data_IF_557476021166
#
_entry.id   IF_557476021166
#
_cell.length_a   1.000
_cell.length_b   1.000
_cell.length_c   1.000
_cell.angle_alpha   90.00
_cell.angle_beta   90.00
_cell.angle_gamma   90.00
#
_symmetry.space_group_name_H-M   'P 1'
#
loop_
_entity.id
_entity.type
_entity.pdbx_description
1 polymer ?
#
# COMPACT_ATOMS: atom_id res chain seq x y z
N UNK A 1 -10.99 3.96 0.05
CA UNK A 1 -9.61 4.10 0.78
C UNK A 1 -8.75 3.37 2.05
N UNK A 2 -7.78 2.75 2.06
CA UNK A 2 -6.75 2.09 2.83
C UNK A 2 -5.66 2.91 3.26
N UNK A 3 -5.46 2.88 4.90
CA UNK A 3 -4.51 3.59 5.50
C UNK A 3 -3.21 2.98 5.05
N UNK A 4 -1.86 3.57 5.35
CA UNK A 4 -0.71 2.77 5.86
C UNK A 4 -0.67 1.50 6.63
N UNK A 5 -0.19 0.54 6.58
CA UNK A 5 0.30 -0.57 7.87
C UNK A 5 0.44 -0.22 9.23
N UNK A 6 -0.54 -0.54 9.81
CA UNK A 6 -0.48 -0.67 11.34
C UNK A 6 -0.39 -1.44 11.94
N UNK A 7 0.61 -1.33 12.92
CA UNK A 7 0.97 -2.73 13.85
C UNK A 7 0.01 -3.27 15.09
N UNK A 8 -0.46 -4.22 15.04
CA UNK A 8 -1.42 -4.93 15.71
C UNK A 8 -1.10 -5.04 17.28
N UNK A 9 0.14 -5.19 17.42
CA UNK A 9 1.29 -4.95 18.90
C UNK A 9 2.40 -4.25 18.69
N UNK A 10 3.28 -4.39 19.95
CA UNK A 10 4.32 -3.90 19.10
C UNK A 10 5.63 -4.51 18.55
N UNK A 11 5.18 -6.16 19.15
CA UNK A 11 6.13 -7.44 18.34
C UNK A 11 5.89 -7.41 16.57
N UNK A 12 5.12 -6.80 15.96
CA UNK A 12 4.55 -6.77 14.97
C UNK A 12 4.92 -5.38 14.36
N UNK A 13 5.33 -4.64 15.08
CA UNK A 13 6.13 -3.02 14.53
C UNK A 13 6.92 -2.58 13.68
N UNK A 14 6.68 -2.17 12.81
CA UNK A 14 8.03 -2.25 11.47
C UNK A 14 9.21 -1.73 12.18
N UNK A 15 8.90 -0.52 12.89
CA UNK A 15 9.91 0.27 13.50
C UNK A 15 9.54 0.31 15.10
N UNK A 16 10.25 0.67 16.19
CA UNK A 16 9.90 1.22 17.20
C UNK A 16 9.22 2.27 16.89
N UNK A 17 7.78 2.40 17.85
CA UNK A 17 6.91 3.35 17.81
C UNK A 17 5.92 3.43 16.43
N UNK A 18 6.17 2.50 15.31
CA UNK A 18 5.55 2.31 14.41
C UNK A 18 3.81 2.32 14.62
N UNK A 19 2.68 2.86 14.30
CA UNK A 19 1.62 3.52 14.02
C UNK A 19 0.86 2.48 14.28
N UNK A 20 -0.46 2.48 15.75
CA UNK A 20 -0.77 1.26 15.78
C UNK A 20 -2.63 2.02 17.08
N UNK A 21 -3.73 1.12 17.06
CA UNK A 21 -4.14 1.41 17.81
C UNK A 21 -4.38 0.98 18.83
N UNK A 22 -3.06 1.16 19.76
CA UNK A 22 -3.07 0.44 21.08
C UNK A 22 -3.85 0.65 22.24
N UNK A 23 -4.36 1.65 22.47
CA UNK A 23 -5.06 2.83 23.83
C UNK A 23 -6.49 3.18 22.80
N UNK A 24 -7.39 4.02 23.91
CA UNK A 24 -8.33 4.31 23.58
C UNK A 24 -8.20 6.18 23.37
N UNK A 25 -6.65 6.55 23.30
CA UNK A 25 -6.01 7.94 22.60
C UNK A 25 -6.13 7.87 21.19
N UNK A 26 -5.08 6.62 21.35
CA UNK A 26 -5.03 6.12 19.53
C UNK A 26 -6.27 6.02 18.84
N UNK A 27 -7.43 5.76 19.24
CA UNK A 27 -9.09 5.35 18.50
C UNK A 27 -9.09 7.02 18.76
N UNK A 28 -9.41 7.43 19.50
CA UNK A 28 -9.53 8.93 19.39
C UNK A 28 -9.38 9.72 18.41
N UNK A 29 -7.70 9.80 18.37
CA UNK A 29 -6.81 10.39 17.43
C UNK A 29 -7.02 9.69 15.96
N UNK A 30 -7.58 8.64 15.70
CA UNK A 30 -7.85 7.89 14.24
C UNK A 30 -9.58 8.26 14.10
N UNK A 31 -10.15 8.52 14.61
CA UNK A 31 -11.22 9.29 14.53
C UNK A 31 -11.45 10.63 14.05
N UNK A 32 -10.46 11.30 14.09
CA UNK A 32 -10.25 12.47 13.22
C UNK A 32 -10.18 12.10 11.87
N UNK A 33 -9.27 11.26 11.59
CA UNK A 33 -8.80 11.10 10.33
C UNK A 33 -10.72 10.12 10.16
N UNK A 34 -11.26 9.43 10.02
CA UNK A 34 -12.25 8.46 9.87
C UNK A 34 -13.41 9.36 9.89
N UNK A 35 -13.63 10.86 10.15
CA UNK A 35 -14.88 11.54 10.52
C UNK A 35 -14.48 12.30 9.08
N UNK A 36 -14.07 12.90 8.85
CA UNK A 36 -13.00 13.78 7.67
C UNK A 36 -13.08 13.01 6.74
N UNK A 37 -12.48 11.82 6.55
CA UNK A 37 -13.06 11.18 5.05
C UNK A 37 -14.63 11.35 5.13
N UNK A 38 -15.19 10.65 6.04
CA UNK A 38 -16.79 10.47 6.33
C UNK A 38 -17.87 11.68 5.65
N UNK A 39 -16.80 12.98 6.53
CA UNK A 39 -17.70 14.32 6.09
C UNK A 39 -17.71 14.49 4.04
N UNK A 40 -16.46 14.01 3.89
CA UNK A 40 -16.52 14.12 2.25
C UNK A 40 -16.63 13.05 1.59
N UNK A 41 -17.95 12.12 2.11
CA UNK A 41 -18.49 11.11 1.64
C UNK A 41 -17.96 9.86 1.68
N UNK A 42 -16.21 9.53 1.29
CA UNK A 42 -16.05 8.48 1.55
C UNK A 42 -15.64 7.58 2.23
N UNK A 43 -15.26 6.34 2.20
CA UNK A 43 -14.44 5.18 3.42
C UNK A 43 -13.49 4.81 3.22
N UNK A 44 -12.64 4.32 4.45
CA UNK A 44 -11.35 3.97 4.27
C UNK A 44 -11.91 2.70 5.71
N UNK A 45 -10.61 1.86 4.90
CA UNK A 45 -10.31 1.34 5.71
C UNK A 45 -9.08 0.97 6.74
N UNK A 46 -8.89 0.51 7.89
CA UNK A 46 -7.50 0.55 8.20
C UNK A 46 -6.36 -1.04 7.83
N UNK A 47 -5.54 -0.52 7.53
CA UNK A 47 -4.21 -1.45 7.24
C UNK A 47 -3.79 -2.18 8.42
N UNK A 48 -3.54 -3.67 8.57
CA UNK A 48 -3.12 -4.19 9.88
C UNK A 48 -2.03 -4.85 9.11
N UNK A 49 -1.09 -4.51 9.58
CA UNK A 49 -0.18 -4.67 9.45
C UNK A 49 1.48 -5.50 10.52
N UNK A 50 1.62 -7.06 10.49
CA UNK A 50 2.43 -7.24 11.51
C UNK A 50 3.34 -7.79 10.71
N UNK A 51 4.89 -7.13 10.59
CA UNK A 51 5.98 -6.92 10.31
C UNK A 51 7.13 -8.28 10.32
N UNK A 52 6.34 -9.40 11.17
CA UNK A 52 7.01 -10.75 11.73
C UNK A 52 8.87 -10.17 11.24
N UNK A 53 9.60 -10.98 10.66
CA UNK A 53 11.09 -11.38 10.35
C UNK A 53 11.49 -9.64 9.99
N UNK A 54 11.00 -9.25 9.41
CA UNK A 54 11.37 -7.47 9.01
C UNK A 54 10.72 -6.78 10.39
N UNK A 55 10.11 -6.70 11.01
CA UNK A 55 10.11 -5.59 12.26
C UNK A 55 11.80 -5.54 12.59
N UNK A 56 12.26 -4.03 12.72
CA UNK A 56 13.14 -3.24 13.02
C UNK A 56 13.57 -3.63 14.63
N UNK A 57 13.40 -4.02 15.25
CA UNK A 57 13.46 -4.93 16.50
C UNK A 57 13.84 -6.25 16.93
N UNK A 58 14.32 -6.26 17.97
CA UNK A 58 14.88 -7.41 18.75
C UNK A 58 13.63 -7.86 19.07
N UNK A 59 12.91 -7.64 19.18
CA UNK A 59 11.34 -8.60 19.81
C UNK A 59 10.75 -8.75 18.59
N UNK A 60 11.17 -9.03 17.65
CA UNK A 60 10.32 -9.84 16.15
C UNK A 60 10.11 -10.77 16.30
N UNK A 61 9.33 -11.26 15.71
CA UNK A 61 8.91 -13.01 15.96
C UNK A 61 8.38 -13.33 14.63
N UNK A 62 8.54 -14.64 14.58
CA UNK A 62 8.41 -15.55 12.97
C UNK A 62 7.82 -16.75 13.00
N UNK A 63 7.36 -17.76 11.96
CA UNK A 63 6.85 -18.96 12.10
C UNK A 63 8.50 -19.58 12.81
N UNK A 64 9.26 -19.39 12.71
CA UNK A 64 11.14 -19.98 12.42
C UNK A 64 12.09 -19.20 12.90
N UNK A 65 13.56 -19.57 13.25
CA UNK A 65 14.00 -18.21 13.56
C UNK A 65 15.33 -18.57 12.44
N UNK A 66 14.51 -17.93 11.06
CA UNK A 66 15.18 -17.40 9.99
C UNK A 66 15.00 -16.13 9.68
N UNK A 67 16.36 -15.69 10.13
CA UNK A 67 16.66 -14.08 9.90
C UNK A 67 16.58 -13.59 8.36
N UNK A 68 15.78 -12.77 8.33
CA UNK A 68 15.75 -11.98 6.75
C UNK A 68 17.05 -11.23 6.34
N UNK A 69 17.22 -11.32 5.28
CA UNK A 69 18.77 -10.73 4.46
C UNK A 69 18.73 -8.74 5.04
N UNK A 70 17.25 -8.54 5.15
CA UNK A 70 17.00 -6.85 5.28
C UNK A 70 16.79 -6.38 6.17
N UNK A 71 16.96 -6.89 7.24
CA UNK A 71 16.60 -6.87 8.62
C UNK A 71 18.02 -7.27 9.56
N UNK A 72 18.65 -6.44 10.35
CA UNK A 72 19.68 -6.52 11.50
C UNK A 72 19.01 -7.89 12.66
N UNK A 73 17.79 -7.63 12.75
CA UNK A 73 17.79 -8.57 13.61
C UNK A 73 16.80 -10.35 13.50
N UNK A 74 17.50 -11.29 14.24
CA UNK A 74 17.16 -12.50 13.81
C UNK A 74 15.70 -12.35 14.58
N UNK A 75 14.86 -12.90 14.22
CA UNK A 75 13.00 -13.41 14.72
C UNK A 75 13.48 -14.62 16.07
N UNK A 76 12.66 -14.24 16.94
CA UNK A 76 12.27 -15.34 17.93
C UNK A 76 11.13 -16.05 17.35
N UNK A 77 11.33 -17.66 17.63
CA UNK A 77 10.39 -18.45 16.92
C UNK A 77 9.48 -18.25 17.94
N UNK A 78 8.03 -18.68 17.62
CA UNK A 78 6.47 -18.46 18.22
C UNK A 78 6.77 -19.68 18.37
N UNK A 79 5.66 -20.35 19.90
CA UNK A 79 5.08 -21.61 20.06
C UNK A 79 3.90 -21.00 20.15
N UNK A 80 2.95 -22.15 20.25
CA UNK A 80 1.72 -21.85 20.33
C UNK A 80 0.69 -20.75 21.02
N UNK A 81 1.12 -20.91 22.28
CA UNK A 81 0.72 -19.81 22.89
C UNK A 81 1.01 -18.22 22.22
N UNK A 82 2.40 -18.02 21.92
CA UNK A 82 2.88 -17.08 21.00
C UNK A 82 2.48 -16.73 19.63
N UNK A 83 1.60 -17.27 18.92
CA UNK A 83 0.98 -18.00 17.94
C UNK A 83 -0.31 -17.13 17.80
N UNK A 84 -1.39 -17.75 18.49
CA UNK A 84 -2.65 -17.63 19.60
C UNK A 84 -2.59 -16.20 20.42
N UNK A 85 -1.63 -15.62 20.40
CA UNK A 85 -1.34 -13.98 20.97
C UNK A 85 -1.54 -13.20 19.94
N UNK A 86 -1.09 -13.29 19.18
CA UNK A 86 -0.69 -12.66 17.49
C UNK A 86 -1.91 -12.52 16.54
N UNK A 87 -2.92 -13.87 16.54
CA UNK A 87 -4.12 -14.22 16.49
C UNK A 87 -4.98 -13.13 17.05
N UNK A 88 -5.00 -12.71 18.36
CA UNK A 88 -5.97 -11.90 19.38
C UNK A 88 -5.48 -10.79 19.22
N UNK A 89 -3.99 -10.48 19.48
CA UNK A 89 -3.70 -9.01 18.84
C UNK A 89 -4.41 -8.26 17.76
N UNK A 90 -3.98 -9.32 16.70
CA UNK A 90 -5.01 -8.98 15.00
C UNK A 90 -6.58 -8.75 15.19
N UNK A 91 -7.04 -9.54 16.06
CA UNK A 91 -8.74 -9.52 16.04
C UNK A 91 -8.51 -8.50 16.48
N UNK A 92 -8.27 -7.85 18.29
CA UNK A 92 -8.38 -6.66 18.52
C UNK A 92 -8.09 -5.40 17.90
N UNK A 93 -6.91 -5.78 17.03
CA UNK A 93 -6.79 -4.39 16.35
C UNK A 93 -7.73 -3.98 15.19
N UNK A 94 -8.34 -4.97 14.59
CA UNK A 94 -9.60 -5.05 13.82
C UNK A 94 -11.02 -4.46 14.47
N UNK A 95 -11.34 -5.05 16.14
CA UNK A 95 -12.39 -4.48 16.81
C UNK A 95 -12.28 -2.91 17.14
N UNK A 96 -10.92 -2.34 17.49
CA UNK A 96 -10.98 -1.03 17.67
C UNK A 96 -10.60 0.05 16.49
N UNK A 97 -10.01 -0.63 15.36
CA UNK A 97 -10.61 0.06 14.15
C UNK A 97 -12.19 0.15 14.02
N UNK A 98 -12.59 -0.73 14.23
CA UNK A 98 -14.55 -0.50 14.31
C UNK A 98 -14.84 0.76 15.29
N UNK A 99 -14.39 0.71 16.47
CA UNK A 99 -14.79 1.82 17.15
C UNK A 99 -13.90 2.63 17.08
N UNK A 100 -12.85 3.02 16.28
CA UNK A 100 -12.17 4.06 15.90
C UNK A 100 -13.16 4.85 14.92
N UNK A 101 -14.07 4.09 14.08
CA UNK A 101 -15.19 4.66 12.49
C UNK A 101 -14.42 4.33 11.47
N UNK A 102 -13.77 3.53 11.36
CA UNK A 102 -13.21 2.46 9.89
C UNK A 102 -14.55 1.66 9.33
N UNK A 103 -14.54 2.08 8.02
CA UNK A 103 -15.73 1.10 7.74
C UNK A 103 -14.96 -0.23 7.05
N UNK A 104 -13.92 -0.39 7.56
CA UNK A 104 -12.99 -1.75 7.03
C UNK A 104 -11.74 -1.81 7.89
N UNK A 105 -10.91 -3.31 7.71
CA UNK A 105 -9.56 -3.29 7.80
C UNK A 105 -9.12 -4.14 6.23
N UNK A 106 -8.28 -4.06 6.32
CA UNK A 106 -7.23 -4.67 5.79
C UNK A 106 -5.89 -5.84 6.13
N UNK A 107 -6.41 -6.79 6.10
CA UNK A 107 -5.35 -7.96 6.61
C UNK A 107 -3.90 -8.03 6.09
N UNK A 108 -2.77 -7.56 5.97
CA UNK A 108 -1.65 -7.45 5.05
C UNK A 108 -1.44 -9.13 5.18
N UNK A 109 -1.73 -9.90 4.12
CA UNK A 109 -1.44 -11.22 3.89
C UNK A 109 -0.69 -11.52 3.25
N UNK A 110 0.58 -10.13 2.65
CA UNK A 110 1.50 -10.84 1.71
C UNK A 110 3.17 -9.90 1.85
N UNK A 111 3.42 -9.54 0.53
CA UNK A 111 4.70 -8.79 1.26
C UNK A 111 6.06 -9.51 1.77
N UNK A 112 5.95 -10.29 2.03
CA UNK A 112 6.76 -11.30 3.21
C UNK A 112 6.48 -10.94 4.47
N UNK A 113 5.65 -10.35 4.48
CA UNK A 113 5.11 -9.93 6.38
C UNK A 113 4.87 -11.10 7.33
N UNK A 114 4.31 -11.20 8.45
CA UNK A 114 4.13 -12.02 9.72
C UNK A 114 3.00 -13.44 8.29
N UNK A 115 2.01 -13.39 8.11
CA UNK A 115 1.25 -14.37 7.68
C UNK A 115 1.81 -14.71 6.27
N UNK A 116 2.15 -14.04 5.70
CA UNK A 116 2.92 -14.82 4.42
C UNK A 116 4.07 -15.53 4.72
N UNK A 117 4.81 -14.93 5.73
CA UNK A 117 6.03 -15.71 6.28
C UNK A 117 5.75 -17.28 6.58
N UNK A 118 4.22 -17.57 7.45
CA UNK A 118 3.86 -18.77 7.85
C UNK A 118 3.66 -19.76 6.59
N UNK A 119 3.24 -18.79 5.53
CA UNK A 119 2.55 -20.14 4.24
C UNK A 119 3.62 -20.57 3.50
N UNK A 120 5.21 -19.98 3.49
CA UNK A 120 5.94 -20.80 2.65
C UNK A 120 6.76 -21.39 3.53
N UNK A 121 7.13 -21.95 2.75
CA UNK A 121 8.32 -23.14 3.49
C UNK A 121 9.54 -22.27 3.22
N UNK A 122 10.27 -21.39 3.03
CA UNK A 122 11.37 -20.25 2.82
C UNK A 122 11.53 -19.87 3.71
N UNK A 123 10.28 -19.65 4.78
CA UNK A 123 10.61 -19.15 6.21
C UNK A 123 10.00 -20.07 7.20
N UNK A 124 8.90 -20.65 7.09
CA UNK A 124 8.44 -21.73 8.30
C UNK A 124 8.86 -22.81 7.53
N UNK A 125 9.76 -23.89 9.02
CA UNK A 125 10.69 -24.57 9.24
C UNK A 125 9.73 -25.75 9.91
N UNK A 126 8.88 -25.31 10.76
CA UNK A 126 7.71 -25.96 11.99
C UNK A 126 7.42 -27.29 11.44
N UNK A 127 7.29 -28.00 11.97
CA UNK A 127 7.44 -29.63 11.88
C UNK A 127 5.34 -29.98 13.01
N UNK A 128 4.99 -29.10 13.31
CA UNK A 128 4.21 -28.84 14.50
C UNK A 128 2.52 -28.61 13.19
N UNK A 129 1.40 -28.21 14.52
CA UNK A 129 0.31 -27.97 13.32
C UNK A 129 0.18 -26.66 12.52
N UNK A 130 1.43 -25.71 12.35
CA UNK A 130 1.40 -24.44 12.23
C UNK A 130 2.34 -24.32 10.71
N UNK A 131 3.07 -25.36 10.76
CA UNK A 131 4.10 -25.57 9.59
C UNK A 131 3.82 -27.21 8.89
N UNK A 132 4.89 -27.95 7.84
CA UNK A 132 4.95 -28.81 7.62
C UNK A 132 3.48 -28.39 5.67
N UNK A 133 3.01 -28.95 5.49
CA UNK A 133 1.81 -29.59 5.06
C UNK A 133 1.35 -28.26 4.93
N UNK A 134 0.77 -27.73 3.14
CA UNK A 134 -0.30 -26.48 3.11
C UNK A 134 -1.27 -25.96 4.04
N UNK A 135 -1.89 -27.10 4.53
CA UNK A 135 -3.13 -27.16 5.24
C UNK A 135 -2.61 -26.44 6.95
N UNK A 136 -1.37 -26.82 7.11
CA UNK A 136 -0.92 -26.37 8.23
C UNK A 136 -0.37 -24.72 8.34
N UNK A 137 0.26 -24.57 7.35
CA UNK A 137 0.96 -23.50 7.08
C UNK A 137 -0.36 -22.15 6.24
N UNK A 138 -1.52 -22.23 6.04
CA UNK A 138 -2.61 -21.52 5.26
C UNK A 138 -3.23 -21.57 7.05
N UNK A 139 -2.70 -22.36 8.00
CA UNK A 139 -4.11 -22.29 9.56
C UNK A 139 -3.91 -20.67 9.77
N UNK A 140 -2.60 -20.43 10.30
CA UNK A 140 -2.13 -18.89 10.52
C UNK A 140 -3.38 -17.64 10.54
N UNK A 141 -3.28 -17.45 8.97
CA UNK A 141 -3.96 -16.56 7.57
C UNK A 141 -5.01 -16.89 7.79
N UNK A 142 -6.00 -17.95 7.63
CA UNK A 142 -7.53 -18.31 7.76
C UNK A 142 -8.01 -18.15 9.09
N UNK A 143 -7.55 -18.63 10.41
CA UNK A 143 -7.45 -18.17 11.92
C UNK A 143 -7.74 -16.75 11.66
N UNK A 144 -6.85 -15.91 11.32
CA UNK A 144 -6.94 -14.64 11.76
C UNK A 144 -7.92 -13.57 10.74
N UNK A 145 -8.25 -14.39 9.56
CA UNK A 145 -9.74 -13.68 8.96
C UNK A 145 -10.59 -13.99 9.67
N UNK A 146 -11.10 -15.78 10.31
CA UNK A 146 -11.42 -15.84 10.70
C UNK A 146 -11.97 -14.93 12.67
N UNK A 147 -11.18 -14.88 12.95
CA UNK A 147 -11.39 -14.17 14.23
C UNK A 147 -11.51 -12.54 14.24
N UNK A 148 -11.10 -12.05 13.05
CA UNK A 148 -11.18 -10.50 12.80
C UNK A 148 -12.89 -10.56 12.36
N UNK A 149 -13.28 -11.07 11.38
CA UNK A 149 -14.37 -11.14 10.90
C UNK A 149 -15.69 -11.58 12.54
N UNK A 150 -15.51 -12.29 13.26
CA UNK A 150 -16.05 -12.70 14.28
C UNK A 150 -15.72 -11.22 15.39
N UNK A 151 -14.88 -10.29 15.38
CA UNK A 151 -14.65 -9.53 16.56
C UNK A 151 -15.31 -8.07 15.77
N UNK A 152 -15.20 -8.21 14.25
CA UNK A 152 -15.88 -6.60 13.85
C UNK A 152 -17.44 -7.20 13.12
N UNK A 153 -18.08 -8.35 13.57
CA UNK A 153 -19.29 -8.75 12.81
C UNK A 153 -19.54 -8.44 11.01
N UNK A 154 -20.45 -8.91 10.69
CA UNK A 154 -20.59 -9.10 9.04
C UNK A 154 -20.95 -7.96 8.51
N UNK A 155 -21.48 -6.78 9.21
CA UNK A 155 -21.21 -5.24 8.66
C UNK A 155 -19.90 -4.45 8.35
N UNK A 156 -19.12 -5.40 8.45
CA UNK A 156 -17.99 -4.09 8.27
C UNK A 156 -17.09 -5.12 7.12
N UNK A 157 -16.35 -4.24 6.23
CA UNK A 157 -15.31 -4.63 5.23
C UNK A 157 -14.20 -5.40 6.00
N UNK A 158 -13.90 -6.50 5.62
CA UNK A 158 -12.94 -7.18 5.85
C UNK A 158 -12.13 -7.18 4.73
N UNK A 159 -10.87 -6.86 4.00
CA UNK A 159 -10.12 -6.88 2.86
C UNK A 159 -8.39 -7.78 3.40
N UNK A 160 -8.69 -9.22 2.43
CA UNK A 160 -7.75 -9.29 2.96
C UNK A 160 -6.35 -9.63 1.57
N UNK A 161 -5.09 -8.89 1.80
CA UNK A 161 -4.23 -8.57 0.95
C UNK A 161 -3.37 -10.01 0.52
N UNK A 162 -3.93 -10.97 -0.42
CA UNK A 162 -3.18 -12.21 -0.59
C UNK A 162 -1.80 -12.13 -1.54
N UNK A 163 -1.04 -12.76 -0.84
CA UNK A 163 0.01 -12.67 -1.97
C UNK A 163 0.23 -13.36 -2.92
N UNK A 164 -0.14 -13.30 -4.28
CA UNK A 164 -0.21 -13.76 -5.58
C UNK A 164 1.23 -14.53 -6.12
N UNK A 165 2.58 -13.91 -6.01
CA UNK A 165 3.53 -14.55 -6.53
C UNK A 165 4.58 -13.89 -5.36
N UNK A 166 5.34 -15.19 -4.60
CA UNK A 166 6.33 -14.57 -3.79
C UNK A 166 7.88 -14.41 -4.48
N UNK A 167 7.92 -14.54 -5.28
CA UNK A 167 9.08 -13.98 -5.80
C UNK A 167 10.12 -14.01 -5.34
N UNK A 168 10.28 -15.38 -4.40
CA UNK A 168 11.45 -15.51 -3.84
C UNK A 168 11.71 -17.51 -3.59
N UNK A 169 12.45 -17.69 -3.31
CA UNK A 169 12.83 -19.25 -3.31
C UNK A 169 12.00 -19.97 -2.23
N UNK A 170 11.14 -21.24 -3.10
CA UNK A 170 10.21 -21.79 -2.34
C UNK A 170 9.00 -20.93 -1.73
N UNK A 171 8.57 -19.94 -2.58
CA UNK A 171 7.24 -19.64 -2.63
C UNK A 171 6.37 -20.32 -2.55
N UNK A 172 4.77 -19.60 -2.48
CA UNK A 172 3.51 -20.43 -2.83
C UNK A 172 3.79 -20.77 -4.57
N UNK A 173 3.26 -22.05 -4.68
CA UNK A 173 2.84 -22.42 -6.09
C UNK A 173 1.19 -21.81 -6.26
N UNK A 174 0.72 -21.47 -7.41
CA UNK A 174 -0.31 -21.51 -8.05
C UNK A 174 -1.54 -22.49 -7.31
N UNK A 175 -1.41 -23.78 -7.32
CA UNK A 175 -2.61 -24.11 -6.42
C UNK A 175 -3.00 -23.91 -5.46
N UNK A 176 -1.77 -23.68 -4.62
CA UNK A 176 -1.54 -23.18 -2.87
C UNK A 176 -2.59 -22.00 -2.59
N UNK A 177 -2.05 -20.94 -4.03
CA UNK A 177 -2.52 -19.89 -3.19
C UNK A 177 -4.06 -19.75 -3.93
N UNK A 178 -4.88 -20.52 -4.78
CA UNK A 178 -5.85 -20.82 -5.42
C UNK A 178 -6.71 -21.43 -3.70
N UNK A 179 -6.22 -22.11 -3.45
CA UNK A 179 -6.49 -23.15 -1.78
C UNK A 179 -6.41 -22.11 -0.41
N UNK A 180 -5.23 -21.47 -0.27
CA UNK A 180 -5.68 -20.21 0.68
C UNK A 180 -6.81 -19.50 -0.06
N UNK A 181 -6.87 -18.57 -1.04
CA UNK A 181 -8.05 -17.80 -1.82
C UNK A 181 -9.30 -17.91 -1.10
N UNK A 182 -9.27 -19.22 -1.63
CA UNK A 182 -11.05 -19.87 -1.31
C UNK A 182 -11.02 -20.01 0.33
N UNK A 183 -10.26 -20.64 1.16
CA UNK A 183 -10.39 -20.68 2.40
C UNK A 183 -10.07 -19.13 3.32
N UNK A 184 -9.67 -18.19 2.82
CA UNK A 184 -9.88 -16.88 3.37
C UNK A 184 -11.03 -16.26 3.11
N UNK A 185 -11.82 -16.39 1.61
CA UNK A 185 -13.03 -16.21 1.61
C UNK A 185 -14.19 -17.27 2.26
N UNK A 186 -14.09 -17.93 2.84
CA UNK A 186 -14.90 -19.19 3.42
C UNK A 186 -14.57 -18.31 5.44
N UNK A 187 -13.76 -18.16 5.58
CA UNK A 187 -13.10 -17.39 6.83
C UNK A 187 -13.54 -16.06 7.10
N UNK A 188 -14.50 -15.47 5.90
CA UNK A 188 -15.16 -13.92 5.96
C UNK A 188 -14.50 -12.98 5.03
N UNK A 189 -13.61 -13.46 4.34
CA UNK A 189 -13.00 -12.09 3.70
C UNK A 189 -14.04 -11.50 2.66
N UNK A 190 -14.02 -9.86 2.66
CA UNK A 190 -14.98 -9.37 1.84
C UNK A 190 -14.50 -9.01 0.80
N UNK A 191 -13.18 -8.80 0.80
CA UNK A 191 -12.69 -8.51 -0.43
C UNK A 191 -11.47 -9.36 -0.63
N UNK A 192 -10.72 -9.57 -1.63
CA UNK A 192 -9.44 -9.88 -1.93
C UNK A 192 -8.38 -8.38 -2.60
N UNK A 193 -7.30 -8.16 -1.83
CA UNK A 193 -6.41 -7.72 -2.83
C UNK A 193 -4.99 -8.20 -3.24
N UNK A 194 -4.35 -7.94 -3.98
CA UNK A 194 -3.68 -8.37 -4.63
C UNK A 194 -2.19 -7.76 -3.83
N UNK A 195 -1.21 -8.46 -3.79
CA UNK A 195 0.35 -8.68 -3.33
C UNK A 195 0.85 -9.28 -4.16
N UNK A 196 2.22 -8.77 -4.50
CA UNK A 196 2.99 -9.26 -5.66
C UNK A 196 4.56 -8.71 -5.41
N UNK A 197 5.06 -9.86 -4.65
CA UNK A 197 6.66 -9.76 -4.82
C UNK A 197 6.97 -9.61 -2.89
N UNK A 198 8.33 -10.05 -2.26
CA UNK A 198 8.37 -10.04 -1.16
C UNK A 198 8.95 -8.43 -1.00
N UNK A 199 9.57 -7.85 -0.19
CA UNK A 199 10.76 -7.52 0.11
C UNK A 199 12.06 -7.63 -0.17
N UNK A 200 12.09 -9.37 -0.27
CA UNK A 200 13.47 -9.71 -0.08
C UNK A 200 13.67 -10.10 -1.97
N UNK A 201 12.37 -9.67 -2.74
CA UNK A 201 12.81 -10.47 -4.54
C UNK A 201 13.46 -9.29 -5.13
N UNK A 202 14.10 -10.09 -5.65
CA UNK A 202 15.82 -9.01 -6.91
C UNK A 202 14.45 -9.29 -7.93
N UNK A 203 13.13 -9.35 -8.47
CA UNK A 203 12.17 -8.93 -9.14
C UNK A 203 11.80 -7.58 -9.09
N UNK A 204 12.30 -6.23 -9.86
CA UNK A 204 11.32 -5.38 -9.55
C UNK A 204 9.52 -5.41 -9.98
N UNK A 205 8.65 -4.30 -8.55
CA UNK A 205 7.14 -5.17 -8.75
C UNK A 205 6.90 -3.97 -8.78
N UNK A 206 7.49 -2.46 -8.40
CA UNK A 206 6.62 -1.32 -8.79
C UNK A 206 7.66 -0.24 -9.12
N UNK A 207 8.84 -0.19 -9.68
CA UNK A 207 9.95 0.68 -10.03
C UNK A 207 9.55 1.51 -11.30
N UNK A 208 9.94 2.06 -11.91
CA UNK A 208 10.10 2.85 -13.06
C UNK A 208 10.20 1.59 -14.63
N UNK A 209 11.23 0.86 -14.25
CA UNK A 209 11.04 -0.13 -15.11
C UNK A 209 10.14 -1.32 -15.34
N UNK A 210 9.43 -1.23 -14.06
CA UNK A 210 8.52 -2.20 -14.16
C UNK A 210 6.88 -1.75 -15.71
N UNK A 211 6.90 -2.32 -16.43
CA UNK A 211 5.37 -2.40 -17.63
C UNK A 211 4.38 -1.94 -16.48
N UNK A 212 3.81 -1.13 -16.95
CA UNK A 212 2.28 -0.79 -16.76
C UNK A 212 1.14 -1.91 -16.28
N UNK A 213 0.45 -1.99 -15.49
CA UNK A 213 -0.25 -3.04 -15.61
C UNK A 213 0.17 -4.69 -15.69
N UNK A 214 1.83 -4.64 -15.38
CA UNK A 214 2.27 -5.84 -15.58
C UNK A 214 2.12 -7.03 -14.63
N UNK A 215 1.26 -7.03 -13.52
CA UNK A 215 1.05 -8.32 -12.81
C UNK A 215 -0.73 -8.27 -12.86
N UNK A 216 -1.58 -7.70 -13.95
CA UNK A 216 -2.89 -7.76 -13.98
C UNK A 216 -3.83 -9.14 -14.28
N UNK A 217 -2.62 -10.14 -15.31
CA UNK A 217 -2.74 -11.27 -15.80
C UNK A 217 -3.22 -12.25 -14.45
N UNK A 218 -2.25 -11.88 -13.46
CA UNK A 218 -2.28 -13.61 -12.35
C UNK A 218 -3.67 -12.97 -11.40
N UNK A 219 -3.98 -11.38 -11.32
CA UNK A 219 -5.33 -11.17 -10.40
C UNK A 219 -6.53 -11.39 -11.49
N UNK A 220 -6.20 -12.04 -12.76
CA UNK A 220 -7.45 -12.14 -13.79
C UNK A 220 -7.65 -14.06 -13.65
N UNK A 221 -6.33 -14.76 -13.50
CA UNK A 221 -6.50 -16.18 -12.92
C UNK A 221 -6.80 -16.01 -11.69
N UNK A 222 -7.34 -15.59 -10.75
CA UNK A 222 -7.60 -15.57 -9.66
C UNK A 222 -9.35 -15.68 -9.45
N UNK A 223 -9.82 -14.46 -9.87
CA UNK A 223 -11.04 -14.10 -10.40
C UNK A 223 -11.88 -15.19 -10.33
N UNK A 224 -11.98 -16.39 -11.37
CA UNK A 224 -12.59 -17.31 -11.38
C UNK A 224 -12.45 -18.78 -10.69
N UNK A 225 -11.84 -17.81 -9.47
CA UNK A 225 -11.56 -19.41 -8.41
C UNK A 225 -11.97 -18.52 -6.89
N UNK A 226 -12.99 -17.64 -7.34
CA UNK A 226 -13.27 -17.23 -5.76
C UNK A 226 -14.82 -16.33 -6.31
N UNK A 227 -15.48 -16.21 -5.23
CA UNK A 227 -16.59 -15.17 -5.81
C UNK A 227 -17.22 -13.38 -5.47
N UNK A 228 -15.89 -13.91 -3.86
CA UNK A 228 -15.93 -12.32 -3.47
C UNK A 228 -14.94 -11.28 -4.49
N UNK A 229 -15.15 -9.96 -4.67
CA UNK A 229 -14.46 -9.05 -5.66
C UNK A 229 -12.86 -9.01 -5.28
N UNK A 230 -12.52 -8.95 -6.25
CA UNK A 230 -10.61 -8.66 -6.14
C UNK A 230 -10.20 -7.81 -6.90
N UNK A 231 -9.39 -6.74 -6.22
CA UNK A 231 -8.52 -5.97 -6.46
C UNK A 231 -6.94 -6.22 -7.45
N UNK A 232 -7.05 -5.86 -8.36
CA UNK A 232 -5.50 -5.72 -8.90
C UNK A 232 -4.64 -4.77 -8.88
N UNK A 233 -3.37 -4.81 -8.73
CA UNK A 233 -2.24 -3.59 -8.12
C UNK A 233 -1.31 -3.77 -9.05
N UNK A 234 -0.67 -2.32 -8.26
CA UNK A 234 1.52 -2.49 -9.26
C UNK A 234 0.40 -1.54 -10.37
N UNK A 235 1.54 -0.72 -10.92
CA UNK A 235 1.60 0.14 -12.07
C UNK A 235 0.44 0.95 -12.75
N UNK A 236 -0.71 0.60 -12.08
CA UNK A 236 -1.46 1.42 -12.80
C UNK A 236 -1.75 2.56 -12.17
N UNK A 237 -1.46 3.64 -13.17
CA UNK A 237 -1.08 5.23 -12.57
C UNK A 237 -1.66 6.32 -13.44
N UNK A 238 -2.62 5.49 -14.02
CA UNK A 238 -3.66 6.83 -15.48
C UNK A 238 -4.77 6.15 -15.36
N UNK A 239 -5.61 6.71 -15.27
CA UNK A 239 -7.07 6.38 -15.75
C UNK A 239 -7.55 5.63 -17.32
N UNK A 240 -6.75 5.57 -18.24
CA UNK A 240 -6.82 5.05 -19.27
C UNK A 240 -5.99 3.48 -18.95
N UNK A 241 -5.23 3.45 -17.91
CA UNK A 241 -4.68 1.88 -17.96
C UNK A 241 -5.55 1.55 -16.97
N UNK A 242 -6.30 2.51 -15.99
CA UNK A 242 -7.06 1.84 -14.98
C UNK A 242 -8.29 1.22 -15.89
N UNK A 243 -8.80 1.96 -16.23
CA UNK A 243 -10.00 1.88 -17.23
C UNK A 243 -10.03 0.38 -18.31
N UNK A 244 -9.08 0.11 -18.55
CA UNK A 244 -8.49 -0.62 -19.71
C UNK A 244 -8.49 -2.29 -18.94
N UNK A 245 -7.77 -2.06 -17.81
CA UNK A 245 -7.74 -3.44 -16.82
C UNK A 245 -8.99 -3.94 -16.50
N UNK A 246 -9.94 -2.48 -16.02
CA UNK A 246 -11.36 -3.24 -15.42
C UNK A 246 -12.28 -3.70 -17.03
N UNK A 247 -12.19 -3.35 -18.07
CA UNK A 247 -12.99 -3.49 -19.20
C UNK A 247 -11.87 -4.80 -19.67
N UNK A 248 -11.04 -5.08 -19.46
CA UNK A 248 -10.48 -6.57 -20.03
C UNK A 248 -10.67 -7.71 -18.85
N UNK A 249 -11.74 -7.56 -18.14
CA UNK A 249 -11.85 -8.56 -16.91
C UNK A 249 -10.63 -8.45 -16.29
N UNK A 250 -9.61 -7.91 -16.22
CA UNK A 250 -8.59 -8.40 -15.13
C UNK A 250 -9.33 -8.11 -13.75
N UNK A 251 -9.61 -7.95 -12.94
CA UNK A 251 -10.17 -7.21 -11.48
C UNK A 251 -11.39 -6.87 -11.68
N UNK A 252 -12.54 -6.51 -10.44
CA UNK A 252 -13.25 -5.77 -10.40
C UNK A 252 -12.94 -4.36 -9.71
N UNK A 253 -11.96 -4.27 -9.11
CA UNK A 253 -11.53 -3.00 -8.57
C UNK A 253 -9.58 -2.82 -9.05
N UNK A 254 -9.06 -1.40 -9.28
CA UNK A 254 -7.66 -1.05 -9.19
C UNK A 254 -7.13 -0.59 -7.64
N UNK A 255 -6.09 -0.88 -7.67
CA UNK A 255 -5.57 -0.50 -6.35
C UNK A 255 -4.10 0.90 -6.70
N UNK A 256 -4.47 1.81 -6.29
CA UNK A 256 -3.37 2.52 -6.92
C UNK A 256 -3.28 3.42 -5.39
N UNK A 257 -2.08 3.53 -5.22
CA UNK A 257 -1.33 4.42 -4.19
C UNK A 257 -1.21 5.48 -4.54
N UNK A 258 0.71 5.27 -5.33
CA UNK A 258 1.36 6.56 -5.58
C UNK A 258 1.09 7.50 -6.32
N UNK A 259 -0.35 7.06 -7.40
CA UNK A 259 -0.95 7.91 -8.11
C UNK A 259 -1.54 8.79 -7.23
N UNK A 260 -2.09 8.72 -6.01
CA UNK A 260 -2.78 9.96 -5.39
C UNK A 260 -1.92 10.60 -4.22
N UNK A 261 -0.57 10.04 -4.52
CA UNK A 261 0.58 11.14 -3.93
C UNK A 261 0.82 11.99 -5.32
N UNK A 262 0.76 11.57 -6.39
CA UNK A 262 0.87 12.12 -7.14
C UNK A 262 -0.33 13.54 -7.57
N UNK A 263 -1.48 12.90 -7.03
CA UNK A 263 -2.44 13.81 -7.53
C UNK A 263 -3.65 13.45 -6.95
N UNK A 264 -3.87 13.61 -5.82
CA UNK A 264 -5.33 14.01 -4.91
C UNK A 264 -6.79 13.64 -6.06
N UNK A 265 -6.29 14.84 -6.39
CA UNK A 265 -7.62 14.91 -7.65
C UNK A 265 -7.89 14.15 -8.50
N UNK A 266 -6.87 13.25 -8.63
CA UNK A 266 -6.96 11.73 -9.89
C UNK A 266 -7.98 11.43 -10.09
N UNK A 267 -8.83 11.04 -9.13
CA UNK A 267 -10.36 10.37 -9.39
C UNK A 267 -11.52 11.57 -9.99
N UNK A 268 -11.65 12.73 -9.51
CA UNK A 268 -12.36 14.23 -9.98
C UNK A 268 -11.88 14.20 -11.00
N UNK A 269 -10.57 14.31 -11.27
CA UNK A 269 -9.94 15.03 -13.04
C UNK A 269 -10.70 13.85 -14.00
N UNK A 270 -10.10 12.44 -13.71
CA UNK A 270 -10.71 11.66 -14.72
C UNK A 270 -12.28 11.49 -14.89
N UNK A 271 -13.03 11.66 -13.86
CA UNK A 271 -14.28 11.49 -14.06
C UNK A 271 -14.97 12.92 -14.61
N UNK A 272 -14.12 14.42 -14.45
CA UNK A 272 -14.57 15.24 -15.41
C UNK A 272 -13.87 15.22 -16.46
N UNK A 273 -13.61 14.28 -17.58
CA UNK A 273 -13.03 14.08 -18.76
C UNK A 273 -11.57 14.87 -18.64
N UNK A 274 -10.69 15.25 -17.30
CA UNK A 274 -9.32 15.95 -17.73
C UNK A 274 -8.44 15.20 -17.33
N UNK A 275 -8.45 14.00 -17.62
CA UNK A 275 -7.13 13.16 -17.66
C UNK A 275 -5.56 13.65 -17.74
N UNK A 276 -6.07 14.93 -18.95
CA UNK A 276 -4.61 14.98 -19.52
C UNK A 276 -3.66 16.12 -18.46
N UNK A 277 -4.73 16.63 -17.65
CA UNK A 277 -4.45 17.47 -16.08
C UNK A 277 -3.70 16.73 -14.97
N UNK A 278 -3.61 15.45 -15.00
CA UNK A 278 -3.55 14.80 -13.54
C UNK A 278 -1.95 14.74 -13.83
N UNK A 279 -1.38 14.94 -12.57
CA UNK A 279 -0.16 14.70 -12.45
C UNK A 279 0.80 13.31 -12.34
N UNK A 280 1.03 12.80 -13.27
CA UNK A 280 0.98 11.50 -13.67
C UNK A 280 2.38 10.93 -12.86
N UNK A 281 2.37 9.81 -11.33
CA UNK A 281 3.25 9.11 -11.03
C UNK A 281 4.36 8.37 -11.68
N UNK A 282 5.25 8.90 -12.09
CA UNK A 282 6.26 8.35 -12.91
C UNK A 282 7.35 7.11 -11.86
N UNK A 283 6.61 6.54 -10.68
CA UNK A 283 6.93 5.78 -10.26
C UNK A 283 8.73 5.68 -10.19
N UNK A 284 9.45 6.80 -9.35
CA UNK A 284 10.40 6.70 -9.22
C UNK A 284 11.26 6.34 -7.57
N UNK A 285 9.67 6.16 -7.20
CA UNK A 285 9.91 5.39 -5.74
C UNK A 285 11.10 6.78 -4.83
N UNK A 286 11.61 7.83 -5.32
CA UNK A 286 12.59 8.92 -4.50
C UNK A 286 11.82 9.51 -3.10
N UNK A 287 10.85 10.22 -3.39
CA UNK A 287 10.55 10.68 -2.21
C UNK A 287 9.25 9.96 -1.38
N UNK A 288 9.04 9.12 -2.37
CA UNK A 288 7.73 8.36 -1.36
C UNK A 288 8.18 7.26 -0.73
N UNK A 289 8.54 6.06 -1.44
CA UNK A 289 9.36 4.93 -1.05
C UNK A 289 10.76 5.14 0.03
N UNK A 290 11.73 5.74 -0.95
CA UNK A 290 13.08 5.58 -0.38
C UNK A 290 13.15 6.78 0.85
N UNK A 291 12.11 7.79 0.95
CA UNK A 291 12.15 8.69 1.71
C UNK A 291 11.45 7.83 3.51
N UNK A 292 10.58 6.75 3.10
CA UNK A 292 10.12 5.79 4.31
C UNK A 292 10.87 5.13 4.62
N UNK A 293 12.10 4.51 3.66
CA UNK A 293 13.17 3.86 4.24
C UNK A 293 14.32 5.01 4.85
N UNK A 294 14.31 5.66 4.55
CA UNK A 294 15.19 6.80 5.21
C UNK A 294 14.55 7.72 6.74
N UNK A 295 13.02 7.18 7.22
CA UNK A 295 12.82 7.54 7.94
C UNK A 295 12.15 8.89 8.15
N UNK A 296 11.91 9.42 6.84
CA UNK A 296 11.20 10.41 6.88
C UNK A 296 9.91 10.47 6.21
N UNK A 297 9.19 11.47 6.34
CA UNK A 297 8.01 12.05 5.80
C UNK A 297 7.81 11.52 4.30
N UNK A 298 6.99 10.70 3.78
CA UNK A 298 6.74 10.12 2.53
C UNK A 298 6.10 11.39 1.81
N UNK A 299 6.35 11.89 0.80
CA UNK A 299 6.12 13.06 -0.10
C UNK A 299 6.33 12.37 -1.99
N UNK A 300 5.97 13.22 -2.60
CA UNK A 300 6.25 12.75 -3.93
C UNK A 300 7.13 13.96 -4.94
N UNK A 301 7.71 13.82 -5.44
CA UNK A 301 8.61 14.26 -6.44
C UNK A 301 7.73 15.05 -7.51
N UNK A 302 6.81 14.88 -7.82
CA UNK A 302 5.66 15.73 -8.80
C UNK A 302 4.56 16.60 -7.90
N UNK A 303 4.69 16.26 -6.47
CA UNK A 303 3.63 16.93 -5.93
C UNK A 303 4.80 17.10 -4.06
N UNK A 304 5.07 17.97 -4.44
CA UNK A 304 5.93 18.39 -3.41
C UNK A 304 4.86 18.13 -2.09
N UNK A 305 3.72 18.73 -1.88
CA UNK A 305 2.38 19.55 -0.85
C UNK A 305 1.55 17.51 -0.57
N UNK A 306 2.13 16.66 -1.18
CA UNK A 306 1.62 15.54 -0.45
C UNK A 306 2.21 14.55 0.84
N UNK A 307 1.30 14.95 2.56
CA UNK A 307 1.79 14.45 3.34
C UNK A 307 2.14 15.74 3.88
N UNK A 308 2.62 17.31 3.26
CA UNK A 308 2.52 18.62 3.86
C UNK A 308 1.57 19.61 3.37
N UNK A 309 -0.02 18.96 3.40
CA UNK A 309 -1.43 19.85 2.63
C UNK A 309 -1.82 20.53 3.49
N UNK A 310 -0.95 20.44 4.98
CA UNK A 310 -1.68 21.75 5.92
C UNK A 310 -0.48 22.60 6.24
N UNK A 311 1.04 22.38 5.67
CA UNK A 311 2.01 23.47 5.88
C UNK A 311 1.98 24.07 4.71
N UNK A 312 1.57 23.43 3.51
CA UNK A 312 1.89 23.85 2.09
C UNK A 312 0.92 24.63 1.60
N UNK A 313 0.48 25.48 2.09
CA UNK A 313 -0.53 26.37 1.38
C UNK A 313 -0.73 27.57 0.95
N UNK A 314 -1.24 26.96 -0.45
CA UNK A 314 -0.93 28.30 -1.56
C UNK A 314 -2.77 28.95 -1.84
N UNK A 315 -2.69 29.54 -0.61
CA UNK A 315 -3.42 30.72 -0.79
C UNK A 315 -3.65 31.58 -1.89
N UNK A 316 -4.60 32.09 -2.31
CA UNK A 316 -4.75 33.24 -3.36
C UNK A 316 -3.92 34.51 -2.99
N UNK A 317 -2.99 35.57 -3.48
CA UNK A 317 -2.73 36.87 -3.07
C UNK A 317 -3.62 37.80 -3.25
N UNK A 318 -3.15 38.78 -1.89
CA UNK A 318 -4.41 39.77 -2.45
C UNK A 318 -3.69 41.51 -3.06
N UNK A 319 -2.13 40.66 -3.15
CA UNK A 319 -1.19 41.91 -3.72
C UNK A 319 -0.46 41.12 -5.45
N UNK A 320 -1.32 41.20 -6.19
CA UNK A 320 -0.56 40.38 -7.51
C UNK A 320 0.86 41.10 -8.16
N UNK A 321 1.45 40.06 -8.69
CA UNK A 321 2.98 40.61 -9.82
C UNK A 321 3.34 40.45 -10.59
N UNK A 322 4.16 41.07 -11.02
CA UNK A 322 4.17 40.09 -12.57
C UNK A 322 5.61 39.70 -12.15
N UNK A 323 5.72 38.16 -12.15
CA UNK A 323 7.12 37.53 -12.07
C UNK A 323 7.40 37.03 -13.50
N UNK A 324 8.80 37.21 -13.17
CA UNK A 324 9.72 36.41 -14.30
C UNK A 324 10.09 35.60 -13.88
N UNK A 325 9.74 33.76 -14.63
CA UNK A 325 10.76 32.78 -14.20
C UNK A 325 11.50 32.40 -15.62
N UNK A 326 13.08 32.44 -15.05
CA UNK A 326 13.84 32.03 -15.92
C UNK A 326 14.27 30.56 -16.00
N UNK A 327 14.34 29.89 -17.17
CA UNK A 327 14.34 28.52 -17.34
C UNK A 327 13.26 27.85 -16.70
N UNK A 328 12.54 26.87 -17.94
CA UNK A 328 11.62 25.53 -18.17
C UNK A 328 11.95 24.39 -17.60
N UNK A 329 12.74 24.23 -16.92
CA UNK A 329 13.03 23.02 -16.60
C UNK A 329 12.14 22.56 -15.09
N UNK A 330 12.29 21.51 -14.29
CA UNK A 330 11.31 21.06 -13.56
C UNK A 330 10.66 22.38 -12.32
N UNK A 331 12.15 22.73 -11.65
CA UNK A 331 11.91 23.88 -10.90
C UNK A 331 11.51 24.95 -11.73
N UNK A 332 11.45 25.67 -12.95
CA UNK A 332 10.66 26.54 -12.96
C UNK A 332 9.59 26.58 -13.31
N UNK A 333 9.03 25.34 -13.73
CA UNK A 333 7.58 24.99 -14.38
C UNK A 333 7.11 24.97 -12.72
N UNK A 334 7.11 24.12 -11.77
CA UNK A 334 6.90 24.06 -10.55
C UNK A 334 6.66 25.90 -10.23
N UNK A 335 7.66 26.91 -9.71
CA UNK A 335 7.49 27.53 -9.48
C UNK A 335 6.20 28.88 -10.32
N UNK A 336 6.81 28.57 -11.62
CA UNK A 336 5.60 29.52 -12.43
C UNK A 336 4.42 29.23 -12.36
N UNK A 337 3.90 27.46 -11.85
CA UNK A 337 2.72 27.06 -11.91
C UNK A 337 2.13 27.45 -10.54
N UNK A 338 2.84 27.27 -9.51
CA UNK A 338 2.20 27.45 -7.77
C UNK A 338 2.26 29.36 -7.61
N UNK A 339 3.06 30.13 -8.34
CA UNK A 339 2.72 31.76 -8.30
C UNK A 339 1.42 31.96 -9.26
N UNK A 340 1.49 31.34 -10.25
CA UNK A 340 0.25 31.94 -11.37
C UNK A 340 -1.18 31.45 -10.45
N UNK A 341 -1.14 29.92 -10.02
CA UNK A 341 -2.77 28.93 -8.85
C UNK A 341 -2.84 30.23 -7.53
N UNK A 342 -1.52 31.10 -7.10
CA UNK A 342 -1.79 31.92 -6.24
C UNK A 342 -2.21 33.31 -6.96
N UNK A 343 -2.09 33.73 -8.48
CA UNK A 343 -3.08 34.80 -8.77
C UNK A 343 -1.92 35.87 -9.12
N UNK A 344 -0.19 35.41 -9.42
CA UNK A 344 0.22 36.21 -10.01
C UNK A 344 0.34 36.36 -11.19
N UNK A 345 0.66 37.52 -12.06
CA UNK A 345 1.08 37.27 -13.47
C UNK A 345 2.31 36.59 -13.67
N UNK A 346 2.59 35.76 -14.38
CA UNK A 346 3.74 34.89 -14.60
C UNK A 346 4.35 35.51 -16.21
N UNK A 347 5.21 35.25 -16.50
CA UNK A 347 6.17 35.29 -17.87
C UNK A 347 7.40 33.66 -17.80
N UNK A 348 7.32 33.31 -17.86
CA UNK A 348 8.42 31.56 -17.96
C UNK A 348 8.97 32.21 -19.46
N UNK A 349 10.26 32.60 -19.19
CA UNK A 349 11.35 32.06 -20.59
C UNK A 349 12.29 30.69 -20.39
N UNK A 350 12.65 30.51 -21.70
CA UNK A 350 13.49 29.18 -21.82
C UNK A 350 14.03 29.45 -22.79
N UNK A 351 15.54 29.12 -23.18
CA UNK A 351 16.01 29.41 -24.57
C UNK A 351 15.83 28.01 -25.21
N UNK A 352 15.46 26.70 -24.60
CA UNK A 352 15.04 26.22 -25.88
C UNK A 352 13.62 25.84 -26.17
N UNK A 353 13.65 24.74 -27.23
CA UNK A 353 12.21 25.03 -28.24
C UNK A 353 10.79 24.80 -26.79
N UNK A 354 11.34 23.78 -26.70
CA UNK A 354 10.33 22.82 -25.72
C UNK A 354 10.95 23.26 -23.93
N UNK A 355 9.69 23.15 -23.03
CA UNK A 355 9.69 23.37 -21.81
C UNK A 355 10.28 21.42 -21.61
N UNK A 356 10.94 21.53 -19.96
CA UNK A 356 10.95 20.07 -19.31
C UNK A 356 12.84 19.90 -18.98
N UNK A 357 13.21 21.07 -19.54
CA UNK A 357 14.63 21.15 -19.10
C UNK A 357 15.57 19.77 -19.15
N UNK A 358 15.85 19.18 -18.15
CA UNK A 358 17.29 18.29 -18.29
C UNK A 358 15.98 16.73 -17.91
N UNK A 359 14.68 16.95 -17.65
CA UNK A 359 13.71 15.77 -18.12
C UNK A 359 13.45 15.33 -19.32
N UNK A 360 13.96 16.20 -20.42
CA UNK A 360 13.97 15.90 -21.77
C UNK A 360 15.22 14.97 -22.13
N UNK A 361 16.23 15.19 -21.34
CA UNK A 361 17.01 13.85 -21.47
C UNK A 361 16.67 13.24 -20.82
N UNK A 362 16.04 12.66 -19.72
CA UNK A 362 15.72 12.16 -18.55
C UNK A 362 14.74 10.70 -19.08
N UNK A 363 13.84 11.51 -20.12
CA UNK A 363 12.92 10.97 -20.85
C UNK A 363 13.21 9.93 -22.00
N UNK A 364 14.51 9.94 -22.54
CA UNK A 364 14.64 9.15 -23.63
C UNK A 364 15.67 7.93 -22.95
N UNK A 365 15.86 8.03 -21.73
CA UNK A 365 16.33 6.64 -20.92
C UNK A 365 15.60 5.54 -21.01
N UNK A 366 16.45 4.20 -21.68
CA UNK A 366 15.48 3.38 -21.32
C UNK A 366 15.06 2.52 -20.29
N UNK A 367 13.60 2.52 -19.62
CA UNK A 367 12.75 1.94 -18.56
C UNK A 367 12.69 3.57 -17.65
N UNK A 368 12.72 4.56 -18.53
CA UNK A 368 11.95 5.31 -17.51
C UNK A 368 11.69 6.07 -17.75
#
# INVERSE_FOLDING_TARGET
MVTGGMAPNREGGVLPGAAGLFTDKDMANHRVVTDRVHDEGGRIAMQILHAGRYAYSPECVAPSPVKSPISPFPPRELDEEGIEKQIADIAEAARRAREAGYDGVEVMGSEGYFLNQFLVTHTNKRDDRWGGSLENRMRLPVEVVRRVRQAVGDDFIVIYRISLIDLVPNGQSWPEVITLAQAIENAGASILNTGIGWHEARIPTIATSVPRRAFTWVTKKLMSEVSVPVITSNRINTPEVAEAVLADGCADMVSMARPFLADADFVAKAKAGRSKTIAPCIACNQACLDHTFEMKVATCLVNPRAAHETELVYSPTDAPKQVAVVGAGPAGLSAAMVAAERGHSVTLFDKADAIGGQLNMAKVIPGK
#
